data_IF_702258511674
#
_entry.id   IF_702258511674
#
_cell.length_a   1.000
_cell.length_b   1.000
_cell.length_c   1.000
_cell.angle_alpha   90.00
_cell.angle_beta   90.00
_cell.angle_gamma   90.00
#
_symmetry.space_group_name_H-M   'P 1'
#
loop_
_entity.id
_entity.type
_entity.pdbx_description
1 polymer ?
#
# COMPACT_ATOMS: atom_id res chain seq x y z
N UNK A 1 50.15 43.92 3.17
CA UNK A 1 48.56 43.34 3.27
C UNK A 1 47.67 42.96 4.01
N UNK A 2 46.97 43.05 5.42
CA UNK A 2 46.22 42.53 6.15
C UNK A 2 45.35 41.98 5.88
N UNK A 3 45.21 40.23 6.03
CA UNK A 3 43.88 39.06 5.79
C UNK A 3 42.81 39.69 6.67
N UNK A 4 42.15 39.58 6.48
CA UNK A 4 40.51 40.14 6.76
C UNK A 4 39.65 38.91 7.10
N UNK A 5 38.79 38.65 8.06
CA UNK A 5 37.83 37.59 8.34
C UNK A 5 36.54 38.76 8.18
N UNK A 6 35.88 37.77 6.93
CA UNK A 6 34.35 38.77 6.73
C UNK A 6 33.40 37.81 7.18
N UNK A 7 32.72 38.16 8.19
CA UNK A 7 31.57 37.59 9.36
C UNK A 7 30.09 38.61 9.21
N UNK A 8 29.57 37.88 7.96
CA UNK A 8 27.88 38.99 7.83
C UNK A 8 28.05 40.34 7.88
N UNK A 9 29.34 40.69 6.95
CA UNK A 9 29.56 42.27 6.53
C UNK A 9 30.63 42.42 7.82
N UNK A 10 30.85 42.25 8.92
CA UNK A 10 31.97 42.72 9.66
C UNK A 10 33.20 42.15 9.36
N UNK A 11 34.43 43.11 9.54
CA UNK A 11 35.70 42.61 8.41
C UNK A 11 36.32 42.70 10.07
N UNK A 12 37.36 42.01 10.85
CA UNK A 12 37.72 41.47 11.54
C UNK A 12 39.12 40.82 11.20
N UNK A 13 40.61 41.87 11.41
CA UNK A 13 41.78 41.30 11.45
C UNK A 13 41.96 40.05 11.66
N UNK A 14 42.58 39.32 10.75
CA UNK A 14 42.52 37.55 10.93
C UNK A 14 44.22 37.51 12.42
N UNK A 15 44.23 38.25 12.20
CA UNK A 15 45.70 38.24 13.64
C UNK A 15 44.75 38.37 15.29
N UNK A 16 43.53 39.31 15.09
CA UNK A 16 43.23 39.36 16.31
C UNK A 16 42.03 38.17 16.50
N UNK A 17 41.60 37.97 15.72
CA UNK A 17 40.54 36.65 14.95
C UNK A 17 41.03 35.22 15.57
N UNK A 18 42.74 34.70 15.04
CA UNK A 18 43.49 33.80 15.48
C UNK A 18 43.87 33.67 17.15
N UNK A 19 43.96 35.43 17.55
CA UNK A 19 44.29 35.47 19.28
C UNK A 19 43.64 34.92 19.85
N UNK A 20 41.81 34.87 19.56
CA UNK A 20 40.53 34.83 20.16
C UNK A 20 40.96 33.07 20.84
N UNK A 21 40.63 32.67 22.14
CA UNK A 21 40.51 31.79 22.46
C UNK A 21 38.88 30.76 21.86
N UNK A 22 39.14 29.56 22.05
CA UNK A 22 38.10 28.99 20.94
C UNK A 22 36.19 29.12 21.60
N UNK A 23 36.26 29.56 22.69
CA UNK A 23 35.15 29.81 23.48
C UNK A 23 35.07 31.44 22.71
N UNK A 24 35.63 32.12 23.38
CA UNK A 24 35.79 33.69 22.59
C UNK A 24 35.22 33.59 21.42
N UNK A 25 36.20 33.25 20.48
CA UNK A 25 35.35 32.77 18.75
C UNK A 25 34.02 32.34 18.55
N UNK A 26 33.56 31.39 19.42
CA UNK A 26 32.38 31.12 20.10
C UNK A 26 31.40 31.95 19.69
N UNK A 27 31.54 32.53 21.02
CA UNK A 27 30.85 33.40 21.84
C UNK A 27 30.85 34.65 20.77
N UNK A 28 31.59 34.99 20.05
CA UNK A 28 31.18 35.99 18.33
C UNK A 28 30.70 35.58 17.57
N UNK A 29 30.85 34.99 17.28
CA UNK A 29 30.22 34.21 16.42
C UNK A 29 28.73 33.63 16.69
N UNK A 30 28.45 33.48 17.61
CA UNK A 30 27.36 33.59 18.27
C UNK A 30 26.34 34.75 18.33
N UNK A 31 26.95 35.74 18.77
CA UNK A 31 26.71 37.34 18.85
C UNK A 31 26.49 38.12 17.84
N UNK A 32 26.90 37.89 16.61
CA UNK A 32 27.05 38.29 15.43
C UNK A 32 25.65 37.45 14.65
N UNK A 33 25.69 35.97 15.00
CA UNK A 33 24.15 35.40 14.62
C UNK A 33 22.82 35.89 15.12
N UNK A 34 23.26 36.34 16.38
CA UNK A 34 21.84 37.07 16.97
C UNK A 34 21.61 38.56 16.42
N UNK A 35 22.51 38.83 16.47
CA UNK A 35 22.40 40.20 15.73
C UNK A 35 21.86 40.36 14.53
N UNK A 36 22.28 39.60 13.10
CA UNK A 36 21.64 39.03 11.73
C UNK A 36 20.14 39.09 12.15
N UNK A 37 19.77 37.89 13.35
CA UNK A 37 18.27 37.74 13.71
C UNK A 37 17.58 39.10 13.51
N UNK A 38 18.05 39.98 14.41
CA UNK A 38 17.88 40.90 14.26
C UNK A 38 17.36 42.00 13.30
N UNK A 39 18.80 41.82 12.39
CA UNK A 39 18.26 42.78 10.94
C UNK A 39 17.57 42.14 9.85
N UNK A 40 17.50 40.84 9.76
CA UNK A 40 16.44 40.68 8.74
C UNK A 40 15.24 40.19 9.26
N UNK A 41 14.36 41.23 9.67
CA UNK A 41 12.70 41.27 9.59
C UNK A 41 12.35 40.82 8.67
N UNK A 42 12.97 40.81 7.11
CA UNK A 42 12.03 40.34 5.69
C UNK A 42 13.08 39.29 4.99
N UNK A 43 13.51 38.73 5.90
CA UNK A 43 14.21 37.19 5.05
C UNK A 43 12.99 36.30 5.92
N UNK A 44 11.65 35.95 5.48
CA UNK A 44 11.29 34.39 5.76
C UNK A 44 12.35 33.27 5.38
N UNK A 45 12.95 33.00 7.03
CA UNK A 45 13.61 31.81 6.74
C UNK A 45 13.29 30.82 6.60
N UNK A 46 13.56 29.98 5.26
CA UNK A 46 12.66 28.94 5.24
C UNK A 46 13.32 27.75 5.82
N UNK A 47 12.50 27.03 6.55
CA UNK A 47 13.39 25.52 6.95
C UNK A 47 13.19 24.56 6.26
N UNK A 48 14.46 23.83 6.22
CA UNK A 48 14.55 22.46 5.00
C UNK A 48 13.02 21.74 5.50
N UNK A 49 12.01 21.88 6.25
CA UNK A 49 10.88 21.03 6.33
C UNK A 49 9.72 22.18 5.22
N UNK A 50 9.89 23.57 5.56
CA UNK A 50 9.40 24.65 4.54
C UNK A 50 9.28 24.22 2.90
N UNK A 51 10.77 24.02 2.99
CA UNK A 51 11.34 23.42 1.28
C UNK A 51 10.14 21.94 0.84
N UNK A 52 10.58 20.94 1.89
CA UNK A 52 9.82 20.11 1.73
C UNK A 52 8.69 20.13 1.62
N UNK A 53 7.84 21.07 2.55
CA UNK A 53 6.12 21.27 2.17
C UNK A 53 6.05 22.16 1.24
N UNK A 54 7.00 23.01 0.31
CA UNK A 54 6.75 23.84 -0.82
C UNK A 54 6.68 22.39 -1.78
N UNK A 55 8.05 21.39 -2.22
CA UNK A 55 7.58 20.60 -3.02
C UNK A 55 7.63 19.51 -2.88
N UNK A 56 6.77 18.68 -2.00
CA UNK A 56 6.07 17.66 -1.70
C UNK A 56 5.22 16.96 -2.80
N UNK A 57 5.26 16.38 -3.59
CA UNK A 57 4.85 15.60 -4.26
C UNK A 57 4.29 13.84 -3.73
N UNK A 58 3.34 13.20 -4.32
CA UNK A 58 2.83 12.69 -3.48
C UNK A 58 3.57 11.65 -4.24
N UNK A 59 3.52 11.25 -5.22
CA UNK A 59 4.30 10.45 -6.15
C UNK A 59 5.50 11.01 -7.08
N UNK A 60 6.78 10.71 -6.63
CA UNK A 60 8.06 11.26 -7.22
C UNK A 60 8.83 10.41 -7.77
N UNK A 61 9.41 11.04 -8.91
CA UNK A 61 10.34 10.42 -9.77
C UNK A 61 11.82 11.30 -9.05
N UNK A 62 12.77 9.43 -8.60
CA UNK A 62 13.46 10.72 -7.70
C UNK A 62 15.06 10.73 -8.67
N UNK A 63 14.82 10.24 -9.69
CA UNK A 63 16.31 10.64 -10.51
C UNK A 63 15.71 12.16 -11.59
N UNK A 64 14.36 13.03 -11.26
CA UNK A 64 14.48 13.74 -11.91
C UNK A 64 15.02 14.92 -10.83
N UNK A 65 15.10 14.85 -9.52
CA UNK A 65 15.43 16.06 -8.68
C UNK A 65 17.15 16.49 -8.18
N UNK A 66 16.47 17.72 -8.79
CA UNK A 66 18.48 17.52 -8.34
C UNK A 66 18.84 18.41 -6.63
N UNK A 67 17.71 18.13 -5.83
CA UNK A 67 17.67 18.55 -4.62
C UNK A 67 18.22 17.49 -3.66
N UNK A 68 19.70 17.28 -3.28
CA UNK A 68 19.66 16.18 -2.54
C UNK A 68 19.20 15.91 -1.38
N UNK A 69 18.86 17.01 -0.34
CA UNK A 69 17.57 16.75 0.32
C UNK A 69 16.15 16.10 0.19
N UNK A 70 16.23 16.48 -1.35
CA UNK A 70 14.43 15.86 -1.41
C UNK A 70 14.89 13.99 -2.18
N UNK A 71 15.94 14.52 -2.92
CA UNK A 71 15.98 13.15 -3.74
C UNK A 71 16.61 12.00 -2.18
N UNK A 72 17.17 12.12 -0.80
CA UNK A 72 17.63 11.60 0.34
C UNK A 72 15.98 11.57 0.77
N UNK A 73 14.95 12.12 0.92
CA UNK A 73 13.82 12.10 1.43
C UNK A 73 12.69 11.29 0.91
N UNK A 74 12.65 11.21 -0.14
CA UNK A 74 12.03 10.34 -1.50
C UNK A 74 12.72 8.75 -1.26
N UNK A 75 13.67 8.86 -1.17
CA UNK A 75 14.54 7.31 -1.26
C UNK A 75 14.00 6.68 -0.14
N UNK A 76 14.26 7.71 1.32
CA UNK A 76 13.70 7.08 2.80
C UNK A 76 11.87 6.86 2.80
N UNK A 77 11.30 7.15 1.66
CA UNK A 77 9.61 6.96 2.00
C UNK A 77 9.37 5.60 1.46
N UNK A 78 9.23 4.72 2.11
CA UNK A 78 8.93 3.41 1.58
C UNK A 78 7.37 3.00 1.36
N UNK A 79 7.29 3.55 -0.37
CA UNK A 79 5.95 3.72 -1.01
C UNK A 79 5.59 2.27 -1.26
N UNK A 80 5.80 0.74 -0.88
CA UNK A 80 5.63 -0.53 -1.72
C UNK A 80 4.11 -0.91 -1.70
N UNK A 81 3.49 -1.10 -0.52
CA UNK A 81 2.92 -1.16 0.29
C UNK A 81 1.77 -0.48 0.81
N UNK A 82 0.31 -0.34 0.27
CA UNK A 82 -0.88 0.62 0.63
C UNK A 82 -1.98 -0.33 1.90
N UNK A 83 -2.62 0.41 2.69
CA UNK A 83 -3.86 -0.32 3.65
C UNK A 83 -4.58 -0.22 3.04
N UNK A 84 -5.04 -1.41 3.48
CA UNK A 84 -7.14 -0.90 3.14
C UNK A 84 -7.95 -1.01 4.13
N UNK A 85 -9.13 -0.30 3.96
CA UNK A 85 -10.03 0.23 4.66
C UNK A 85 -11.49 -0.95 3.40
N UNK A 86 -11.61 -1.88 4.63
CA UNK A 86 -12.55 -2.95 3.93
C UNK A 86 -14.30 -3.00 4.48
N UNK A 87 -14.41 -1.68 5.34
CA UNK A 87 -15.89 -1.57 6.16
C UNK A 87 -16.67 -1.83 5.18
N UNK A 88 -16.75 -0.65 3.88
CA UNK A 88 -17.94 -0.89 2.97
C UNK A 88 -17.99 -2.02 2.04
N UNK A 89 -17.16 -2.60 2.26
CA UNK A 89 -16.93 -3.40 0.79
C UNK A 89 -18.40 -4.08 0.25
N UNK A 90 -19.13 -4.27 1.01
CA UNK A 90 -20.74 -4.77 0.38
C UNK A 90 -21.13 -3.97 -0.57
N UNK A 91 -21.09 -2.56 -0.22
CA UNK A 91 -21.22 -1.35 -1.77
C UNK A 91 -20.25 -1.08 -2.49
N UNK A 92 -19.42 -1.98 -2.58
CA UNK A 92 -18.18 -2.08 -3.32
C UNK A 92 -17.18 -0.54 -3.64
N UNK A 93 -17.43 0.03 -2.43
CA UNK A 93 -16.52 0.95 -2.04
C UNK A 93 -15.17 0.57 -1.19
N UNK A 94 -14.04 0.83 -1.42
CA UNK A 94 -12.87 0.44 -0.91
C UNK A 94 -12.26 1.80 -0.16
N UNK A 95 -11.57 2.00 0.70
CA UNK A 95 -10.24 3.04 0.93
C UNK A 95 -9.16 2.66 0.99
N UNK A 96 -8.20 3.09 0.43
CA UNK A 96 -6.59 2.86 0.01
C UNK A 96 -5.87 4.32 0.72
N UNK A 97 -4.78 4.12 1.46
CA UNK A 97 -4.11 4.90 1.98
C UNK A 97 -2.43 4.05 2.47
N UNK A 98 -1.55 5.01 2.07
CA UNK A 98 -0.61 4.82 2.33
C UNK A 98 -0.14 4.28 3.68
N UNK A 99 0.89 3.44 4.17
CA UNK A 99 1.30 3.10 5.87
C UNK A 99 1.45 4.24 6.43
N UNK A 100 1.81 4.19 7.72
CA UNK A 100 1.96 5.41 8.96
C UNK A 100 3.45 4.50 9.37
N UNK A 101 4.47 5.33 10.02
CA UNK A 101 5.67 4.78 10.96
C UNK A 101 5.44 3.33 11.26
N UNK A 102 4.45 3.63 12.29
CA UNK A 102 4.51 2.94 13.17
C UNK A 102 4.08 1.41 12.37
N UNK A 103 3.33 1.56 11.56
CA UNK A 103 2.41 0.24 10.70
C UNK A 103 3.51 -0.31 10.35
N UNK A 104 4.53 0.54 9.45
CA UNK A 104 5.77 0.12 8.70
C UNK A 104 6.48 -0.80 10.10
N UNK A 105 6.46 -0.20 10.75
CA UNK A 105 8.14 -0.98 12.29
C UNK A 105 6.63 -2.24 12.74
N UNK A 106 5.45 -2.10 12.48
CA UNK A 106 5.10 -3.33 12.90
C UNK A 106 4.49 -4.16 11.58
N UNK A 107 5.63 -4.25 10.59
CA UNK A 107 5.04 -4.68 9.90
C UNK A 107 3.68 -5.27 8.96
N UNK A 108 2.73 -3.86 9.15
CA UNK A 108 1.36 -3.94 8.34
C UNK A 108 1.41 -3.89 7.14
N UNK A 109 0.83 -5.00 5.76
CA UNK A 109 0.56 -4.51 4.54
C UNK A 109 2.14 -5.11 4.41
N UNK A 110 2.68 -5.59 4.79
CA UNK A 110 4.13 -6.45 4.30
C UNK A 110 3.93 -7.50 4.92
N UNK A 111 3.93 -8.35 6.33
CA UNK A 111 4.22 -9.13 6.74
C UNK A 111 2.13 -9.90 7.18
N UNK A 112 2.03 -8.71 7.76
CA UNK A 112 0.49 -8.96 8.73
C UNK A 112 -0.53 -8.12 7.47
N UNK A 113 -1.48 -8.38 7.17
CA UNK A 113 -2.66 -7.98 6.13
C UNK A 113 -2.44 -6.91 6.51
N UNK A 114 -2.69 -6.35 5.12
CA UNK A 114 -3.10 -4.67 4.27
C UNK A 114 -4.17 -4.31 5.37
N UNK A 115 -5.55 -4.75 6.01
CA UNK A 115 -6.16 -4.57 6.48
C UNK A 115 -6.28 -3.92 7.63
N UNK A 116 -6.97 -3.01 7.29
CA UNK A 116 -7.23 -2.13 9.18
C UNK A 116 -7.48 -3.38 10.45
N UNK A 117 -8.63 -3.73 10.29
CA UNK A 117 -8.91 -4.98 11.40
C UNK A 117 -8.27 -6.33 10.96
N UNK A 118 -7.31 -6.48 10.18
CA UNK A 118 -6.63 -7.66 10.10
C UNK A 118 -5.32 -8.25 10.40
N UNK A 119 -5.16 -9.19 11.17
CA UNK A 119 -3.77 -9.40 11.63
C UNK A 119 -3.36 -10.81 11.18
N UNK A 120 -3.82 -11.21 10.05
CA UNK A 120 -3.30 -12.21 9.31
C UNK A 120 -2.45 -12.44 8.83
N UNK A 121 -0.94 -13.44 8.47
CA UNK A 121 0.00 -13.55 8.09
C UNK A 121 -0.07 -14.16 6.81
N UNK A 122 -0.86 -15.00 6.59
CA UNK A 122 -1.28 -15.65 5.31
C UNK A 122 -1.59 -14.75 3.87
N UNK A 123 -0.92 -14.11 3.52
CA UNK A 123 -0.85 -12.88 2.17
C UNK A 123 -0.29 -13.11 0.77
N UNK A 124 -1.11 -13.11 -0.09
CA UNK A 124 -1.43 -12.97 -1.14
C UNK A 124 -1.13 -11.16 -1.53
N UNK A 125 -0.33 -11.04 -2.97
CA UNK A 125 -0.24 -9.69 -3.14
C UNK A 125 -0.82 -9.32 -4.24
N UNK A 126 -2.14 -8.08 -4.86
CA UNK A 126 -2.70 -7.82 -5.54
C UNK A 126 -2.31 -6.40 -5.63
N UNK A 127 -2.26 -6.41 -7.10
CA UNK A 127 -2.23 -4.77 -7.78
C UNK A 127 -3.35 -4.25 -7.84
N UNK A 128 -3.69 -2.96 -7.18
CA UNK A 128 -4.56 -2.30 -7.81
C UNK A 128 -4.45 -1.07 -8.47
N UNK A 129 -5.39 0.15 -9.22
CA UNK A 129 -4.93 1.10 -9.58
C UNK A 129 -5.74 2.50 -8.53
N UNK A 130 -4.91 2.96 -8.17
CA UNK A 130 -5.33 4.19 -7.16
C UNK A 130 -5.26 5.54 -7.99
N UNK A 131 -6.58 5.88 -8.11
CA UNK A 131 -6.65 7.08 -8.44
C UNK A 131 -6.47 8.54 -7.49
N UNK A 132 -5.87 10.05 -7.60
CA UNK A 132 -5.82 10.50 -6.57
C UNK A 132 -6.08 12.00 -7.09
N UNK A 133 -6.04 12.84 -6.99
CA UNK A 133 -6.14 14.49 -7.26
C UNK A 133 -4.86 15.06 -6.60
N UNK A 134 -3.78 15.46 -7.32
CA UNK A 134 -2.76 16.35 -6.66
C UNK A 134 -2.76 17.70 -7.47
N UNK A 135 -3.21 18.73 -6.60
CA UNK A 135 -2.92 19.91 -7.29
C UNK A 135 -3.97 20.70 -8.58
N UNK A 136 -4.90 19.71 -8.12
CA UNK A 136 -5.96 20.04 -9.17
C UNK A 136 -6.06 18.77 -10.02
N UNK A 137 -5.37 18.46 -10.80
CA UNK A 137 -5.39 17.22 -11.45
C UNK A 137 -5.30 15.97 -11.02
N UNK A 138 -6.23 15.14 -11.81
CA UNK A 138 -6.65 13.53 -11.95
C UNK A 138 -5.06 13.00 -11.57
N UNK A 139 -4.61 12.64 -10.88
CA UNK A 139 -3.53 11.55 -11.74
C UNK A 139 -3.92 9.73 -11.00
N UNK A 140 -3.28 8.43 -11.53
CA UNK A 140 -3.80 7.29 -11.63
C UNK A 140 -2.18 6.52 -11.25
N UNK A 141 -2.05 5.53 -10.21
CA UNK A 141 -0.81 5.01 -9.86
C UNK A 141 -1.01 3.72 -9.91
N UNK A 142 -0.36 2.39 -9.73
CA UNK A 142 -0.73 0.98 -9.64
C UNK A 142 0.15 0.99 -8.13
N UNK A 143 -0.61 0.61 -7.45
CA UNK A 143 -0.13 0.17 -5.67
C UNK A 143 -0.57 -1.46 -5.78
N UNK A 144 0.72 -2.01 -4.59
CA UNK A 144 0.50 -3.17 -4.76
C UNK A 144 -0.12 -3.31 -2.71
N UNK A 145 -0.91 -4.22 -2.79
CA UNK A 145 -1.85 -4.59 -1.38
C UNK A 145 -1.58 -6.35 -0.89
N UNK A 146 -1.42 -6.31 -0.03
CA UNK A 146 -0.79 -7.60 0.37
C UNK A 146 -1.93 -8.18 1.26
N UNK A 147 -3.04 -9.12 1.18
CA UNK A 147 -4.25 -9.03 1.70
C UNK A 147 -4.58 -11.18 2.03
N UNK A 148 -5.03 -11.34 3.09
CA UNK A 148 -5.03 -12.77 3.66
C UNK A 148 -6.28 -12.90 2.58
N UNK A 149 -6.56 -14.47 2.68
CA UNK A 149 -7.85 -15.24 1.43
C UNK A 149 -9.66 -14.21 1.91
N UNK A 150 -9.83 -14.13 3.46
CA UNK A 150 -10.79 -13.48 3.42
C UNK A 150 -10.56 -12.02 3.15
N UNK A 151 -9.69 -11.07 3.18
CA UNK A 151 -9.73 -9.74 3.18
C UNK A 151 -9.70 -9.84 1.51
N UNK A 152 -9.02 -10.74 0.71
CA UNK A 152 -9.05 -10.90 -0.77
C UNK A 152 -10.49 -11.04 -1.00
N UNK A 153 -11.04 -11.74 -0.28
CA UNK A 153 -12.43 -12.04 -1.03
C UNK A 153 -13.27 -10.79 -0.90
N UNK A 154 -12.87 -10.18 0.36
CA UNK A 154 -13.96 -8.83 0.62
C UNK A 154 -13.07 -7.79 -0.62
N UNK A 155 -12.18 -7.25 -0.83
CA UNK A 155 -11.37 -6.82 -2.40
C UNK A 155 -11.89 -6.39 -3.15
N UNK A 156 -12.32 -8.06 -3.91
CA UNK A 156 -12.53 -8.31 -5.08
C UNK A 156 -13.87 -9.05 -4.93
N UNK A 157 -15.05 -8.52 -3.99
CA UNK A 157 -16.08 -8.68 -3.72
C UNK A 157 -16.98 -8.94 -4.84
N UNK A 158 -17.33 -7.82 -5.50
CA UNK A 158 -17.81 -8.01 -6.99
C UNK A 158 -17.30 -8.92 -8.01
N UNK A 159 -16.45 -8.88 -8.24
CA UNK A 159 -15.58 -9.98 -9.22
C UNK A 159 -16.30 -10.92 -8.93
N UNK A 160 -16.18 -11.35 -7.76
CA UNK A 160 -16.19 -12.85 -7.13
C UNK A 160 -17.93 -13.37 -7.29
N UNK A 161 -18.54 -12.40 -6.57
CA UNK A 161 -20.33 -12.64 -6.66
C UNK A 161 -20.34 -13.08 -8.24
N UNK A 162 -19.95 -11.60 -9.31
CA UNK A 162 -20.73 -11.80 -10.27
C UNK A 162 -20.50 -13.38 -11.07
N UNK A 163 -18.80 -13.52 -10.47
CA UNK A 163 -18.17 -15.52 -11.14
C UNK A 163 -18.99 -16.11 -10.65
N UNK A 164 -19.17 -16.52 -9.12
CA UNK A 164 -20.55 -17.06 -8.25
C UNK A 164 -21.99 -17.02 -8.95
N UNK A 165 -22.15 -16.50 -9.18
CA UNK A 165 -23.49 -16.08 -10.00
C UNK A 165 -23.85 -16.84 -11.50
N UNK A 166 -22.45 -16.69 -12.54
CA UNK A 166 -22.87 -17.17 -13.87
C UNK A 166 -22.33 -18.84 -13.60
N UNK A 167 -21.64 -19.41 -12.84
CA UNK A 167 -21.49 -20.71 -12.08
C UNK A 167 -22.68 -21.18 -12.01
N UNK A 168 -23.51 -20.62 -10.64
CA UNK A 168 -24.56 -21.18 -10.12
C UNK A 168 -25.66 -21.45 -11.68
N UNK A 169 -25.61 -20.24 -12.50
CA UNK A 169 -26.62 -20.02 -13.66
C UNK A 169 -26.14 -21.26 -14.60
N UNK A 170 -24.99 -21.59 -14.80
CA UNK A 170 -24.56 -22.70 -15.76
C UNK A 170 -24.80 -24.52 -14.81
N UNK A 171 -24.70 -24.12 -13.46
CA UNK A 171 -25.10 -25.61 -13.38
C UNK A 171 -26.38 -25.71 -13.09
N UNK A 172 -27.50 -24.58 -12.80
CA UNK A 172 -28.99 -24.73 -13.41
C UNK A 172 -28.99 -25.44 -15.09
N UNK A 173 -28.78 -25.06 -15.86
CA UNK A 173 -28.79 -25.06 -17.23
C UNK A 173 -28.10 -26.58 -17.16
N UNK A 174 -27.11 -27.20 -16.58
CA UNK A 174 -26.54 -28.96 -16.70
C UNK A 174 -27.56 -29.79 -16.25
N UNK A 175 -28.15 -29.39 -14.87
CA UNK A 175 -29.42 -30.36 -14.60
C UNK A 175 -30.59 -30.24 -15.11
N UNK A 176 -30.61 -28.87 -15.57
CA UNK A 176 -32.08 -29.51 -16.89
C UNK A 176 -31.95 -29.76 -17.78
N UNK A 177 -30.78 -30.26 -18.05
CA UNK A 177 -30.31 -31.40 -19.66
C UNK A 177 -30.56 -32.25 -19.36
N UNK A 178 -29.87 -32.17 -18.18
CA UNK A 178 -29.78 -34.16 -17.84
C UNK A 178 -31.26 -34.64 -17.56
N UNK A 179 -32.17 -33.61 -16.49
CA UNK A 179 -33.45 -34.16 -16.45
C UNK A 179 -34.01 -34.21 -17.80
N UNK A 180 -33.65 -33.40 -18.50
CA UNK A 180 -35.08 -34.00 -19.96
C UNK A 180 -34.24 -34.88 -20.75
N UNK A 181 -33.02 -35.15 -20.54
CA UNK A 181 -32.61 -36.51 -21.14
C UNK A 181 -32.92 -37.82 -20.05
N UNK A 182 -33.20 -37.37 -18.80
CA UNK A 182 -33.59 -39.03 -17.99
C UNK A 182 -35.10 -38.78 -18.43
N UNK A 183 -35.87 -37.79 -18.80
CA UNK A 183 -37.25 -37.91 -18.98
C UNK A 183 -37.39 -38.71 -20.36
N UNK A 184 -36.85 -38.54 -21.18
CA UNK A 184 -36.64 -39.08 -22.47
C UNK A 184 -36.37 -40.55 -22.29
N UNK A 185 -35.59 -40.99 -21.60
CA UNK A 185 -35.12 -42.38 -21.67
C UNK A 185 -36.14 -43.63 -20.85
N UNK A 186 -37.12 -42.27 -20.07
CA UNK A 186 -38.19 -43.14 -19.31
C UNK A 186 -39.46 -43.31 -19.96
N UNK A 187 -39.76 -42.51 -21.08
CA UNK A 187 -41.14 -42.92 -21.96
C UNK A 187 -40.85 -43.96 -23.19
N UNK A 188 -39.66 -44.48 -23.37
CA UNK A 188 -39.22 -45.81 -23.92
C UNK A 188 -38.93 -47.11 -22.88
N UNK A 189 -39.44 -46.48 -21.77
CA UNK A 189 -39.33 -48.30 -21.10
C UNK A 189 -40.14 -47.96 -20.08
N UNK A 190 -41.34 -48.93 -20.07
CA UNK A 190 -42.81 -49.07 -19.13
C UNK A 190 -41.63 -49.81 -17.79
N UNK A 191 -42.72 -49.53 -16.76
CA UNK A 191 -42.38 -50.39 -15.37
C UNK A 191 -41.48 -50.17 -14.43
N UNK A 192 -42.03 -49.89 -13.35
CA UNK A 192 -42.16 -50.12 -12.19
C UNK A 192 -40.99 -49.07 -11.45
N UNK A 193 -41.40 -48.83 -9.99
CA UNK A 193 -41.45 -47.74 -8.79
C UNK A 193 -40.35 -48.24 -8.06
N UNK A 194 -39.70 -47.38 -7.20
CA UNK A 194 -39.21 -47.11 -6.28
C UNK A 194 -39.20 -45.86 -5.41
N UNK A 195 -40.06 -45.63 -4.40
CA UNK A 195 -39.61 -44.36 -3.89
C UNK A 195 -38.39 -44.17 -3.00
N UNK A 196 -37.75 -43.56 -2.93
CA UNK A 196 -36.33 -43.09 -1.68
C UNK A 196 -36.26 -41.40 -1.92
N UNK A 197 -36.97 -40.88 -1.03
CA UNK A 197 -37.31 -40.17 0.39
C UNK A 197 -36.02 -40.66 1.06
N UNK A 198 -34.93 -39.81 1.14
CA UNK A 198 -34.92 -38.43 1.40
C UNK A 198 -33.57 -38.45 2.52
N UNK A 199 -32.49 -37.25 1.70
CA UNK A 199 -31.17 -36.86 2.38
C UNK A 199 -30.90 -35.61 2.08
N UNK A 200 -32.03 -34.54 2.67
CA UNK A 200 -31.40 -33.01 2.33
C UNK A 200 -30.53 -32.69 3.06
N UNK A 201 -30.11 -32.91 4.36
CA UNK A 201 -29.36 -32.51 5.35
C UNK A 201 -27.55 -32.43 5.15
N UNK A 202 -27.06 -33.34 4.14
CA UNK A 202 -26.15 -33.25 3.93
C UNK A 202 -25.14 -32.56 2.27
N UNK A 203 -26.47 -31.60 1.83
CA UNK A 203 -25.95 -31.02 0.70
C UNK A 203 -25.38 -29.07 0.92
N UNK A 204 -25.57 -29.28 1.97
CA UNK A 204 -25.36 -27.64 2.32
C UNK A 204 -23.86 -27.58 2.73
N UNK A 205 -22.99 -28.23 4.16
CA UNK A 205 -21.78 -28.45 3.90
C UNK A 205 -20.80 -28.55 2.40
N UNK A 206 -21.47 -29.26 1.64
CA UNK A 206 -21.09 -29.74 -0.02
C UNK A 206 -21.01 -28.70 -0.32
N UNK A 207 -21.80 -27.95 -0.32
CA UNK A 207 -22.26 -26.70 -1.21
C UNK A 207 -20.73 -25.52 -1.03
N UNK A 208 -21.09 -25.23 0.01
CA UNK A 208 -20.14 -24.23 1.08
C UNK A 208 -18.28 -24.32 0.75
N UNK A 209 -18.36 -25.55 0.70
CA UNK A 209 -16.40 -26.22 0.85
C UNK A 209 -16.33 -25.93 -1.04
N UNK A 210 -17.41 -26.20 -1.53
CA UNK A 210 -17.19 -26.11 -3.52
C UNK A 210 -17.21 -24.52 -3.78
N UNK A 211 -18.02 -23.70 -3.33
CA UNK A 211 -18.21 -22.25 -3.26
C UNK A 211 -16.31 -21.65 -2.87
N UNK A 212 -16.32 -22.65 -1.91
CA UNK A 212 -14.64 -21.85 -1.74
C UNK A 212 -13.64 -22.20 -2.12
N UNK A 213 -13.57 -23.43 -2.97
CA UNK A 213 -12.65 -24.19 -3.60
C UNK A 213 -12.85 -23.00 -4.92
N UNK A 214 -14.01 -22.04 -5.72
CA UNK A 214 -13.94 -21.61 -6.64
C UNK A 214 -13.57 -20.18 -6.37
N UNK A 215 -14.12 -19.77 -5.34
CA UNK A 215 -13.06 -18.67 -4.67
C UNK A 215 -11.67 -18.84 -4.58
N UNK A 216 -11.41 -19.44 -3.94
CA UNK A 216 -9.79 -19.08 -3.96
C UNK A 216 -8.76 -20.01 -5.39
N UNK A 217 -9.43 -20.24 -6.15
CA UNK A 217 -8.91 -20.75 -7.65
C UNK A 217 -8.95 -19.33 -8.38
N UNK A 218 -10.15 -18.76 -7.70
CA UNK A 218 -10.51 -17.06 -8.79
C UNK A 218 -9.47 -15.96 -7.85
N UNK A 219 -9.16 -16.24 -6.70
CA UNK A 219 -8.21 -15.26 -6.11
C UNK A 219 -6.31 -15.58 -6.70
N UNK A 220 -6.80 -16.84 -6.84
CA UNK A 220 -5.20 -17.27 -7.47
C UNK A 220 -4.64 -16.72 -8.40
N UNK A 221 -6.34 -16.33 -9.54
CA UNK A 221 -5.77 -16.13 -10.92
C UNK A 221 -6.27 -14.60 -10.87
N UNK A 222 -5.94 -14.16 -9.53
CA UNK A 222 -6.10 -12.43 -9.94
C UNK A 222 -4.87 -12.10 -9.19
N UNK A 223 -4.51 -12.77 -7.83
CA UNK A 223 -3.06 -12.70 -7.28
C UNK A 223 -2.05 -12.58 -8.60
N UNK A 224 -1.40 -11.92 -7.71
CA UNK A 224 0.20 -11.85 -8.87
C UNK A 224 1.02 -12.96 -8.72
N UNK A 225 0.98 -14.05 -9.51
CA UNK A 225 2.01 -14.79 -9.59
C UNK A 225 3.70 -14.68 -9.75
N UNK A 226 3.79 -13.38 -8.88
CA UNK A 226 5.07 -12.46 -9.27
C UNK A 226 6.19 -14.01 -8.59
N UNK A 227 6.94 -14.37 -9.26
CA UNK A 227 8.06 -15.16 -8.77
C UNK A 227 8.54 -14.51 -7.61
N UNK A 228 8.00 -15.66 -6.61
CA UNK A 228 8.80 -14.64 -5.13
C UNK A 228 10.14 -14.91 -5.10
N UNK A 229 10.77 -16.09 -5.80
CA UNK A 229 12.12 -16.59 -5.79
C UNK A 229 13.23 -15.37 -6.29
N UNK A 230 13.06 -14.46 -6.51
CA UNK A 230 14.08 -13.07 -6.58
C UNK A 230 13.98 -11.92 -5.92
N UNK A 231 13.51 -12.25 -4.78
CA UNK A 231 12.69 -11.14 -3.54
C UNK A 231 12.95 -11.28 -2.09
N UNK A 232 13.95 -12.65 -1.86
CA UNK A 232 14.13 -12.68 -0.86
C UNK A 232 15.73 -12.31 -0.49
N UNK A 233 15.90 -11.69 -1.42
CA UNK A 233 17.01 -10.01 -1.16
C UNK A 233 16.85 -9.28 -0.34
N UNK A 234 15.17 -8.67 -0.32
CA UNK A 234 14.68 -7.76 0.36
C UNK A 234 14.54 -8.46 1.68
N UNK A 235 15.01 -9.33 2.07
CA UNK A 235 14.93 -9.39 3.62
C UNK A 235 15.68 -8.54 4.76
N UNK A 236 16.42 -8.25 3.86
CA UNK A 236 17.68 -7.20 4.92
C UNK A 236 17.18 -5.97 5.24
N UNK A 237 16.36 -5.54 5.21
CA UNK A 237 15.70 -4.29 6.01
C UNK A 237 15.64 -4.46 7.31
N UNK A 238 15.24 -5.97 7.86
CA UNK A 238 14.48 -5.25 9.51
C UNK A 238 15.91 -5.74 9.72
N UNK A 239 17.28 -5.93 9.55
CA UNK A 239 18.45 -5.43 10.14
C UNK A 239 19.17 -4.48 10.44
N UNK A 240 18.53 -3.33 10.26
CA UNK A 240 18.69 -1.81 9.92
C UNK A 240 17.91 -0.82 11.18
N UNK A 241 17.47 -1.58 11.74
CA UNK A 241 16.66 -0.88 12.60
C UNK A 241 16.66 -1.83 14.40
N UNK A 242 18.12 -2.75 14.66
CA UNK A 242 18.49 -2.73 15.41
C UNK A 242 20.29 -2.66 15.63
#
# INVERSE_FOLDING_TARGET
MGSYIDLSGYKIPKNEFDKMCPFERHKLMMSLRMLEKNKNMNCQYLTDYDILKKKYKFIHDVSKENNSLLQNYYSSICNKYVICDLSKYKETKIGLRWRTEEEIIKGKGQIICSSKKCDNTDLNTYEFLFQYVEEGIEKKTKVKVRACMDCAYKLHYRKIKKYLKKKKKKRIKKNKRKEKRVKHRRTSSSNECSNTSSSLNSNHSKSNKRELYYIKKKLEKISLKTQEKKNEENMYFHDLIF
#
